data_IF_268313407123
#
_entry.id   IF_268313407123
#
_cell.length_a   1.000
_cell.length_b   1.000
_cell.length_c   1.000
_cell.angle_alpha   90.00
_cell.angle_beta   90.00
_cell.angle_gamma   90.00
#
_symmetry.space_group_name_H-M   'P 1'
#
loop_
_entity.id
_entity.type
_entity.pdbx_description
1 polymer ?
#
# COMPACT_ATOMS: atom_id res chain seq x y z
N UNK A 1 17.73 1.92 2.65
CA UNK A 1 16.25 2.10 2.73
C UNK A 1 16.03 3.00 1.84
N UNK A 2 15.01 2.91 1.03
CA UNK A 2 14.41 4.15 0.03
C UNK A 2 13.41 4.31 0.33
N UNK A 3 12.64 5.78 0.81
CA UNK A 3 11.36 6.29 0.84
C UNK A 3 10.85 6.09 -0.61
N UNK A 4 9.82 5.74 -0.50
CA UNK A 4 9.38 6.32 -2.24
C UNK A 4 8.17 7.03 -1.91
N UNK A 5 7.28 6.47 -0.65
CA UNK A 5 6.06 7.94 -0.10
C UNK A 5 6.67 7.56 1.35
N UNK A 6 6.88 8.85 1.43
CA UNK A 6 7.51 8.89 3.05
C UNK A 6 5.98 8.52 3.88
N UNK A 7 5.32 9.31 3.53
CA UNK A 7 3.55 9.82 4.52
C UNK A 7 2.89 10.03 3.96
N UNK A 8 2.19 9.52 3.04
CA UNK A 8 0.76 10.56 2.28
C UNK A 8 -0.41 10.02 3.30
N UNK A 9 -0.92 11.25 3.54
CA UNK A 9 -2.56 11.26 3.70
C UNK A 9 -3.35 10.88 3.00
N UNK A 10 -4.70 9.85 3.03
CA UNK A 10 -5.43 9.45 1.88
C UNK A 10 -6.59 9.69 2.79
N UNK A 11 -6.50 10.56 3.86
CA UNK A 11 -7.85 10.82 4.87
C UNK A 11 -7.34 11.32 6.15
N UNK A 12 -8.14 11.95 6.57
CA UNK A 12 -7.85 12.88 8.05
C UNK A 12 -7.13 11.84 8.89
N UNK A 13 -7.64 11.22 8.90
CA UNK A 13 -6.90 9.63 9.94
C UNK A 13 -5.92 8.56 8.85
N UNK A 14 -5.70 8.82 7.96
CA UNK A 14 -5.48 7.09 7.10
C UNK A 14 -3.81 7.75 6.52
N UNK A 15 -3.31 7.35 6.47
CA UNK A 15 -2.04 7.61 6.21
C UNK A 15 -1.21 6.16 5.10
N UNK A 16 -0.44 6.32 4.78
CA UNK A 16 0.50 5.55 3.69
C UNK A 16 1.80 5.73 3.89
N UNK A 17 2.54 4.74 3.77
CA UNK A 17 4.10 4.71 3.30
C UNK A 17 4.51 3.91 2.53
N UNK A 18 5.29 3.89 1.72
CA UNK A 18 6.04 2.62 0.82
C UNK A 18 7.71 3.65 1.04
N UNK A 19 8.18 2.03 0.93
CA UNK A 19 9.53 1.98 0.85
C UNK A 19 9.97 0.60 0.45
N UNK A 20 11.36 0.69 -0.32
CA UNK A 20 11.84 -0.20 -1.05
C UNK A 20 13.34 -0.22 -0.79
N UNK A 21 13.90 -1.09 -0.85
CA UNK A 21 15.29 -1.99 -1.03
C UNK A 21 15.39 -2.65 -2.06
N UNK A 22 16.43 -2.94 -2.40
CA UNK A 22 16.97 -3.72 -3.72
C UNK A 22 16.49 -4.87 -3.68
N UNK A 23 15.77 -5.38 -2.85
CA UNK A 23 14.41 -6.60 -3.23
C UNK A 23 13.66 -7.24 -2.52
N UNK A 24 13.03 -6.03 -2.05
CA UNK A 24 11.79 -5.70 -0.51
C UNK A 24 11.21 -4.61 -0.74
N UNK A 25 10.26 -4.58 -1.11
CA UNK A 25 9.13 -3.25 -0.88
C UNK A 25 8.46 -3.70 0.42
N UNK A 26 8.32 -2.12 1.20
CA UNK A 26 7.75 -2.30 1.87
C UNK A 26 6.06 -1.28 2.17
N UNK A 27 5.13 -1.62 2.55
CA UNK A 27 4.19 -0.93 2.79
C UNK A 27 3.50 -0.97 4.32
N UNK A 28 3.20 0.29 4.34
CA UNK A 28 2.92 0.48 6.06
C UNK A 28 1.28 1.35 5.68
N UNK A 29 0.56 1.03 6.10
CA UNK A 29 -1.26 1.99 6.49
C UNK A 29 -1.67 2.22 7.61
N UNK A 30 -1.92 3.13 8.24
CA UNK A 30 -1.96 3.60 9.51
C UNK A 30 -3.89 4.15 9.28
N UNK A 31 -4.66 3.75 10.01
CA UNK A 31 -5.60 4.31 10.39
C UNK A 31 -5.80 4.65 11.73
N UNK A 32 -7.09 5.44 12.04
CA UNK A 32 -7.23 5.76 13.54
C UNK A 32 -6.95 4.49 14.95
N UNK A 33 -7.04 3.12 14.50
CA UNK A 33 -7.61 1.87 15.35
C UNK A 33 -6.52 1.35 14.81
N UNK A 34 -6.11 1.21 13.62
CA UNK A 34 -5.35 -0.13 13.32
C UNK A 34 -4.16 0.12 12.59
N UNK A 35 -3.08 -0.05 12.73
CA UNK A 35 -1.75 0.50 11.73
C UNK A 35 -1.29 -1.48 10.84
N UNK A 36 -0.65 -1.34 9.94
CA UNK A 36 -0.06 -2.44 9.70
C UNK A 36 0.63 -2.26 8.57
N UNK A 37 1.70 -3.23 8.50
CA UNK A 37 3.21 -3.02 7.78
C UNK A 37 3.43 -4.20 7.36
N UNK A 38 3.60 -4.62 6.09
CA UNK A 38 3.69 -6.06 5.44
C UNK A 38 5.22 -5.81 4.44
N UNK A 39 6.28 -6.76 3.96
CA UNK A 39 7.08 -6.53 3.34
C UNK A 39 6.59 -7.54 1.85
N UNK A 40 7.00 -7.21 0.32
CA UNK A 40 6.72 -7.87 -0.61
C UNK A 40 8.27 -8.10 -1.48
N UNK A 41 8.40 -9.38 -1.94
CA UNK A 41 9.35 -9.28 -3.27
C UNK A 41 8.82 -8.56 -4.17
N UNK A 42 9.36 -8.17 -5.36
CA UNK A 42 9.26 -7.22 -6.46
C UNK A 42 8.08 -8.23 -7.01
N UNK A 43 7.95 -9.35 -7.49
CA UNK A 43 7.14 -10.18 -8.43
C UNK A 43 5.57 -10.18 -6.88
N UNK A 44 5.94 -10.28 -5.88
CA UNK A 44 4.51 -11.02 -5.19
C UNK A 44 3.87 -8.89 -5.17
N UNK A 45 4.92 -7.81 -4.96
CA UNK A 45 4.57 -6.58 -5.08
C UNK A 45 3.63 -6.34 -6.54
N UNK A 46 3.90 -6.88 -7.47
CA UNK A 46 3.15 -6.84 -8.69
C UNK A 46 1.43 -7.57 -8.95
N UNK A 47 1.51 -8.77 -8.08
CA UNK A 47 0.94 -9.57 -7.79
C UNK A 47 -0.69 -8.20 -6.97
N UNK A 48 -0.12 -7.74 -5.78
CA UNK A 48 -0.69 -6.78 -4.63
C UNK A 48 -1.41 -6.07 -5.47
N UNK A 49 -0.46 -5.11 -6.26
CA UNK A 49 -1.31 -4.11 -6.91
C UNK A 49 -2.28 -4.61 -8.01
N UNK A 50 -2.08 -5.41 -8.85
CA UNK A 50 -3.12 -5.88 -9.85
C UNK A 50 -4.08 -6.54 -9.38
N UNK A 51 -4.32 -6.85 -7.91
CA UNK A 51 -5.35 -7.63 -6.94
C UNK A 51 -5.75 -6.18 -6.89
N UNK A 52 -5.45 -5.21 -6.13
CA UNK A 52 -6.10 -3.80 -5.59
C UNK A 52 -6.61 -3.36 -6.92
N UNK A 53 -5.87 -3.19 -7.87
CA UNK A 53 -6.83 -2.68 -9.22
C UNK A 53 -8.12 -3.50 -9.46
N UNK A 54 -7.79 -4.61 -8.77
CA UNK A 54 -8.86 -5.69 -9.57
C UNK A 54 -9.92 -5.11 -8.57
N UNK A 55 -9.56 -4.84 -7.62
CA UNK A 55 -10.84 -4.61 -6.33
C UNK A 55 -11.55 -3.39 -6.60
N UNK A 56 -10.66 -2.78 -6.97
CA UNK A 56 -11.16 -1.13 -7.33
C UNK A 56 -12.33 -1.04 -8.53
N UNK A 57 -11.97 -2.09 -9.88
CA UNK A 57 -12.92 -2.01 -10.75
C UNK A 57 -14.12 -2.47 -10.12
N UNK A 58 -14.03 -3.56 -9.16
CA UNK A 58 -15.42 -3.69 -8.43
C UNK A 58 -16.22 -2.83 -8.18
N UNK A 59 -15.38 -2.04 -7.14
CA UNK A 59 -15.56 -1.53 -6.13
C UNK A 59 -16.20 -0.28 -6.55
N UNK A 60 -15.85 0.45 -8.10
CA UNK A 60 -16.67 1.36 -8.81
C UNK A 60 -17.90 0.84 -9.49
N UNK A 61 -18.11 -0.30 -9.58
CA UNK A 61 -19.10 -0.80 -10.07
C UNK A 61 -20.58 -0.64 -9.14
N UNK A 62 -19.72 -0.41 -7.90
CA UNK A 62 -20.63 -0.23 -6.85
C UNK A 62 -21.11 1.08 -6.32
N UNK A 63 -20.18 1.76 -5.84
CA UNK A 63 -20.16 3.40 -6.21
C UNK A 63 -20.09 4.32 -7.16
#
# INVERSE_FOLDING_TARGET
MEEIIEEKKLGEKLTLGVQAEADEIGIYLASEDVSASCAFLPEEWNKFVAAVKEADEKIKQKF
#
